data_IF_106490402537
#
_entry.id   IF_106490402537
#
_cell.length_a   1.000
_cell.length_b   1.000
_cell.length_c   1.000
_cell.angle_alpha   90.00
_cell.angle_beta   90.00
_cell.angle_gamma   90.00
#
_symmetry.space_group_name_H-M   'P 1'
#
loop_
_entity.id
_entity.type
_entity.pdbx_description
1 polymer ?
#
# COMPACT_ATOMS: atom_id res chain seq x y z
N UNK A 1 6.35 2.02 7.34
CA UNK A 1 6.59 2.12 8.59
C UNK A 1 5.48 1.19 9.31
N UNK A 2 4.47 2.20 9.11
CA UNK A 2 2.95 1.79 10.17
C UNK A 2 3.15 0.33 10.44
N UNK A 3 2.57 -0.46 9.17
CA UNK A 3 2.61 -2.01 9.68
C UNK A 3 3.31 -2.63 9.99
N UNK A 4 5.19 -2.53 10.17
CA UNK A 4 5.94 -2.79 10.74
C UNK A 4 5.98 -2.69 12.36
N UNK A 5 5.26 -1.35 12.52
CA UNK A 5 4.80 -1.16 14.02
C UNK A 5 4.04 -2.08 14.62
N UNK A 6 3.01 -2.33 13.79
CA UNK A 6 1.74 -3.50 14.28
C UNK A 6 2.24 -4.90 14.13
N UNK A 7 3.16 -5.57 13.55
CA UNK A 7 3.77 -6.48 13.07
C UNK A 7 4.66 -6.72 14.17
N UNK A 8 5.68 -5.99 14.47
CA UNK A 8 6.63 -6.35 15.54
C UNK A 8 5.90 -6.06 16.84
N UNK A 9 4.99 -5.45 16.86
CA UNK A 9 4.10 -5.65 18.45
C UNK A 9 4.60 -4.03 19.08
N UNK A 10 5.29 -3.32 18.73
CA UNK A 10 6.20 -2.28 19.23
C UNK A 10 4.82 -0.83 19.47
N UNK A 11 3.76 -1.42 19.18
CA UNK A 11 2.46 -0.23 19.94
C UNK A 11 2.66 -0.48 21.35
N UNK A 12 2.48 -1.72 22.01
CA UNK A 12 2.53 -1.70 23.57
C UNK A 12 3.72 -0.89 23.77
N UNK A 13 4.96 -0.09 23.49
CA UNK A 13 6.20 0.57 23.65
C UNK A 13 5.30 2.05 23.55
N UNK A 14 4.84 2.51 22.61
CA UNK A 14 4.39 3.75 21.81
C UNK A 14 2.50 3.74 22.82
N UNK A 15 1.93 2.51 23.82
CA UNK A 15 0.78 2.54 23.84
C UNK A 15 0.04 3.20 24.62
N UNK A 16 1.06 4.03 25.76
CA UNK A 16 0.88 4.90 26.67
C UNK A 16 1.03 6.46 26.20
N UNK A 17 1.42 6.66 25.12
CA UNK A 17 1.66 7.94 24.17
C UNK A 17 0.29 7.73 23.41
N UNK A 18 -0.36 6.81 22.85
CA UNK A 18 -1.46 6.75 21.99
C UNK A 18 -2.65 6.54 22.85
N UNK A 19 -2.75 5.99 24.06
CA UNK A 19 -3.72 5.89 24.93
C UNK A 19 -4.08 7.18 25.86
N UNK A 20 -3.15 8.38 25.79
CA UNK A 20 -3.08 9.63 26.62
C UNK A 20 -3.80 10.52 24.81
N UNK A 21 -3.52 10.28 24.00
CA UNK A 21 -4.05 10.80 22.27
C UNK A 21 -5.04 10.43 22.16
N UNK A 22 -5.67 9.19 22.65
CA UNK A 22 -7.18 8.29 22.17
C UNK A 22 -7.87 8.51 23.04
N UNK A 23 -7.27 9.03 24.60
CA UNK A 23 -8.32 9.45 25.78
C UNK A 23 -8.64 11.11 25.63
N UNK A 24 -7.50 11.40 24.71
CA UNK A 24 -7.95 12.82 24.04
C UNK A 24 -8.96 13.30 23.15
N UNK A 25 -8.93 12.34 22.23
CA UNK A 25 -9.93 11.97 20.98
C UNK A 25 -11.28 11.31 21.31
N UNK A 26 -11.20 10.27 22.69
CA UNK A 26 -12.31 9.81 22.79
C UNK A 26 -12.23 8.63 22.07
N UNK A 27 -11.37 7.92 21.50
CA UNK A 27 -11.07 6.84 21.12
C UNK A 27 -10.49 5.55 22.04
N UNK A 28 -11.56 4.75 22.50
CA UNK A 28 -11.44 3.52 23.22
C UNK A 28 -10.36 2.71 22.29
N UNK A 29 -8.89 2.70 22.42
CA UNK A 29 -8.21 1.45 21.70
C UNK A 29 -8.86 0.21 22.46
N UNK A 30 -8.73 -0.62 21.35
CA UNK A 30 -8.87 -1.87 21.60
C UNK A 30 -7.91 -2.95 22.54
N UNK A 31 -8.14 -3.79 23.81
CA UNK A 31 -7.46 -4.57 24.14
C UNK A 31 -7.34 -6.13 23.47
N UNK A 32 -6.04 -6.41 23.42
CA UNK A 32 -5.55 -7.83 22.31
C UNK A 32 -5.63 -7.98 21.00
N UNK A 33 -5.82 -6.46 20.52
CA UNK A 33 -6.18 -6.43 18.80
C UNK A 33 -4.74 -6.16 18.08
N UNK A 34 -3.78 -5.18 19.57
CA UNK A 34 -2.25 -4.45 19.46
C UNK A 34 -1.09 -5.29 18.73
N UNK A 35 -0.89 -6.49 18.78
CA UNK A 35 -0.25 -7.14 17.99
C UNK A 35 0.37 -8.39 18.66
N UNK A 36 1.21 -9.08 18.40
CA UNK A 36 2.47 -9.10 16.94
C UNK A 36 1.19 -9.61 16.18
N UNK A 37 2.12 -9.53 14.67
CA UNK A 37 1.25 -9.68 13.68
C UNK A 37 2.11 -11.18 13.09
N UNK A 38 1.95 -12.13 13.07
CA UNK A 38 2.74 -13.24 12.71
C UNK A 38 2.47 -13.21 11.23
N UNK A 39 1.71 -12.94 10.33
CA UNK A 39 1.82 -13.06 9.02
C UNK A 39 1.52 -11.81 8.20
N UNK A 40 1.92 -10.83 8.94
CA UNK A 40 1.86 -9.33 8.39
C UNK A 40 2.74 -9.09 6.58
N UNK A 41 2.11 -8.87 5.70
CA UNK A 41 3.17 -8.83 4.07
C UNK A 41 3.47 -7.07 4.69
N UNK A 42 4.75 -6.92 3.72
CA UNK A 42 5.04 -5.64 3.37
C UNK A 42 3.97 -4.95 2.38
N UNK A 43 3.22 -3.95 2.16
CA UNK A 43 2.69 -3.12 1.44
C UNK A 43 3.57 -2.69 -0.12
N UNK A 44 3.71 -3.15 -0.52
CA UNK A 44 4.11 -2.91 -1.88
C UNK A 44 2.88 -1.89 -2.68
N UNK A 45 3.51 -1.03 -3.79
CA UNK A 45 2.85 -0.26 -4.54
C UNK A 45 2.51 -0.68 -5.76
N UNK A 46 1.63 -0.68 -5.96
CA UNK A 46 0.37 -0.93 -7.25
C UNK A 46 0.06 0.02 -8.47
N UNK A 47 0.84 0.48 -9.51
CA UNK A 47 0.27 0.98 -10.40
C UNK A 47 -1.14 1.22 -10.67
N UNK A 48 -1.45 -0.34 -10.73
CA UNK A 48 -2.92 -0.67 -11.35
C UNK A 48 -3.77 -0.26 -10.21
N UNK A 49 -3.62 -0.10 -8.62
CA UNK A 49 -4.34 0.60 -7.95
C UNK A 49 -4.15 1.46 -7.83
N UNK A 50 -3.04 2.41 -7.79
CA UNK A 50 -2.89 3.97 -8.43
C UNK A 50 -3.81 4.50 -9.46
N UNK A 51 -3.93 3.87 -10.96
CA UNK A 51 -4.89 3.96 -11.69
C UNK A 51 -6.56 4.01 -11.10
N UNK A 52 -6.64 3.10 -10.57
CA UNK A 52 -8.12 3.28 -10.08
C UNK A 52 -8.87 3.97 -8.61
N UNK A 53 -7.78 4.48 -8.00
CA UNK A 53 -7.85 5.65 -7.53
C UNK A 53 -7.67 7.05 -7.89
N UNK A 54 -7.11 6.99 -9.65
CA UNK A 54 -7.17 8.08 -9.71
C UNK A 54 -8.70 8.12 -11.11
N UNK A 55 -8.94 7.11 -10.94
CA UNK A 55 -10.35 6.62 -11.83
C UNK A 55 -11.48 7.27 -10.79
N UNK A 56 -11.09 6.84 -9.69
CA UNK A 56 -12.16 7.36 -8.49
C UNK A 56 -12.22 8.86 -8.65
N UNK A 57 -11.12 8.99 -8.52
CA UNK A 57 -11.07 10.66 -7.91
C UNK A 57 -11.45 11.74 -9.45
N UNK A 58 -11.47 11.37 -10.60
CA UNK A 58 -12.06 11.78 -11.75
C UNK A 58 -13.70 11.85 -11.23
N UNK A 59 -14.44 10.93 -11.02
CA UNK A 59 -15.56 10.63 -10.52
C UNK A 59 -16.08 10.90 -9.69
N UNK A 60 -15.16 11.48 -8.14
CA UNK A 60 -15.95 11.84 -7.19
C UNK A 60 -15.03 13.31 -7.19
N UNK A 61 -15.86 14.73 -7.73
CA UNK A 61 -14.87 15.61 -7.55
C UNK A 61 -14.69 16.17 -6.58
N UNK A 62 -16.22 16.02 -5.58
CA UNK A 62 -16.06 16.35 -4.21
C UNK A 62 -15.63 16.28 -2.93
N UNK A 63 -15.01 16.63 -1.83
CA UNK A 63 -14.13 16.32 -0.79
C UNK A 63 -15.50 15.60 -0.26
N UNK A 64 -14.82 14.21 0.64
CA UNK A 64 -15.47 13.51 1.37
C UNK A 64 -16.46 13.40 2.06
N UNK A 65 -17.95 13.43 2.41
CA UNK A 65 -17.96 14.23 3.74
C UNK A 65 -18.08 13.30 5.01
N UNK A 66 -17.76 11.64 4.54
CA UNK A 66 -17.37 10.91 6.11
C UNK A 66 -15.55 10.39 5.27
N UNK A 67 -14.80 10.89 6.39
CA UNK A 67 -13.16 10.29 5.64
C UNK A 67 -12.68 9.27 5.94
N UNK A 68 -13.54 8.79 6.81
CA UNK A 68 -13.23 7.43 8.10
C UNK A 68 -13.91 6.15 7.49
N UNK A 69 -14.99 5.77 6.59
CA UNK A 69 -15.24 4.82 6.20
C UNK A 69 -14.25 4.45 4.85
N UNK A 70 -14.83 3.16 4.58
CA UNK A 70 -14.05 2.51 3.45
C UNK A 70 -15.27 3.01 2.35
N UNK A 71 -14.11 2.96 1.00
CA UNK A 71 -15.34 2.85 -0.36
C UNK A 71 -14.54 1.95 -1.18
N UNK A 72 -16.21 1.46 -1.12
CA UNK A 72 -16.39 0.38 -2.26
C UNK A 72 -16.23 1.05 -3.96
N UNK A 73 -15.45 0.53 -4.63
CA UNK A 73 -15.30 1.33 -6.42
C UNK A 73 -14.96 -0.05 -6.80
N UNK A 74 -15.53 -0.53 -7.82
CA UNK A 74 -15.82 -1.99 -8.90
C UNK A 74 -15.63 -2.95 -7.48
N UNK A 75 -14.64 -3.84 -7.56
CA UNK A 75 -14.06 -4.68 -6.93
C UNK A 75 -12.66 -4.90 -5.82
N UNK A 76 -13.21 -2.91 -5.97
CA UNK A 76 -11.91 -2.92 -4.73
C UNK A 76 -12.58 -2.32 -3.88
N UNK A 77 -11.51 -2.08 -2.62
CA UNK A 77 -11.72 -1.33 -1.37
C UNK A 77 -10.69 -0.40 -1.17
N UNK A 78 -11.51 1.10 -1.00
CA UNK A 78 -10.68 1.92 -0.82
C UNK A 78 -10.81 2.86 0.95
N UNK A 79 -10.50 3.76 1.08
CA UNK A 79 -10.65 5.01 2.41
C UNK A 79 -9.84 5.84 1.68
N UNK A 80 -10.39 7.06 2.24
CA UNK A 80 -9.69 8.48 2.17
C UNK A 80 -8.12 8.11 2.83
N UNK A 81 -6.99 8.96 2.52
CA UNK A 81 -5.89 9.25 3.32
C UNK A 81 -5.43 10.67 3.64
N UNK A 82 -5.45 10.63 4.68
CA UNK A 82 -4.47 12.63 4.92
C UNK A 82 -3.42 12.23 4.15
N UNK A 83 -3.14 12.46 3.05
CA UNK A 83 -1.71 12.21 2.73
C UNK A 83 -0.88 13.56 2.26
N UNK A 84 -1.72 14.56 2.68
CA UNK A 84 -0.77 15.94 2.63
C UNK A 84 -0.77 16.53 3.83
N UNK A 85 -0.91 16.21 5.24
CA UNK A 85 -0.93 16.99 6.18
C UNK A 85 0.33 17.25 6.51
N UNK A 86 1.50 17.47 6.10
CA UNK A 86 2.33 18.67 6.06
C UNK A 86 2.30 19.53 5.03
N UNK A 87 1.53 19.32 3.60
CA UNK A 87 1.32 20.73 3.72
C UNK A 87 0.16 21.79 3.93
N UNK A 88 -0.86 20.94 4.61
CA UNK A 88 -1.47 21.55 5.50
C UNK A 88 -1.08 22.33 6.72
N UNK A 89 -0.71 21.48 7.04
CA UNK A 89 0.90 21.85 8.30
C UNK A 89 1.65 23.33 8.09
N UNK A 90 2.42 22.73 6.84
CA UNK A 90 3.31 23.98 6.14
C UNK A 90 2.58 25.22 5.98
N UNK A 91 1.46 25.47 5.63
CA UNK A 91 0.54 26.60 4.84
C UNK A 91 0.06 26.54 6.28
N UNK A 92 -0.58 26.36 7.23
CA UNK A 92 -1.19 26.95 8.62
C UNK A 92 0.58 27.46 9.56
N UNK A 93 1.78 26.79 8.87
CA UNK A 93 2.97 27.07 9.82
C UNK A 93 3.51 28.45 9.10
N UNK A 94 3.50 28.70 8.22
CA UNK A 94 3.48 30.04 7.21
C UNK A 94 3.04 31.33 7.68
N UNK A 95 2.08 30.77 8.16
CA UNK A 95 1.41 32.03 9.21
C UNK A 95 2.22 33.27 10.44
N UNK A 96 3.29 32.09 10.71
CA UNK A 96 3.83 32.25 11.81
C UNK A 96 5.04 32.80 11.79
N UNK A 97 5.54 33.94 12.11
CA UNK A 97 6.91 35.06 11.02
C UNK A 97 8.45 34.47 11.36
N UNK A 98 8.71 33.57 12.35
CA UNK A 98 9.76 33.38 12.56
C UNK A 98 10.40 31.71 12.96
N UNK A 99 10.40 31.44 11.90
CA UNK A 99 10.67 29.67 12.10
C UNK A 99 11.87 29.83 11.01
N UNK A 100 12.83 30.50 10.35
CA UNK A 100 14.12 30.32 9.94
C UNK A 100 15.24 29.53 10.13
N UNK A 101 15.77 29.49 11.67
CA UNK A 101 16.59 28.57 12.27
C UNK A 101 16.37 27.23 12.69
N UNK A 102 14.74 26.73 12.81
CA UNK A 102 14.68 25.38 13.15
C UNK A 102 14.25 24.19 12.14
N UNK A 103 14.23 24.77 10.90
CA UNK A 103 13.80 23.88 9.50
C UNK A 103 14.29 23.02 9.66
N UNK A 104 15.78 22.44 9.60
CA UNK A 104 16.28 20.89 9.96
C UNK A 104 15.37 20.12 11.35
N UNK A 105 15.39 20.35 12.39
CA UNK A 105 15.04 20.02 13.30
C UNK A 105 13.58 19.73 13.36
N UNK A 106 12.50 20.26 12.48
CA UNK A 106 11.31 20.63 12.62
C UNK A 106 11.42 19.21 11.48
N UNK A 107 11.87 19.33 10.01
CA UNK A 107 11.50 18.23 9.19
C UNK A 107 12.19 16.37 9.43
N UNK A 108 12.60 16.31 10.82
CA UNK A 108 12.59 15.54 11.26
C UNK A 108 11.47 15.19 11.89
N UNK A 109 10.86 16.03 13.10
CA UNK A 109 10.00 16.26 14.00
C UNK A 109 8.65 16.15 13.25
N UNK A 110 8.36 16.28 12.06
CA UNK A 110 7.14 16.13 11.10
C UNK A 110 7.05 15.15 10.50
N UNK A 111 8.53 14.62 10.30
CA UNK A 111 8.09 13.01 9.50
C UNK A 111 7.30 11.78 10.51
N UNK A 112 7.84 11.84 11.66
CA UNK A 112 7.35 11.38 13.39
C UNK A 112 6.42 11.42 13.36
N UNK A 113 5.84 12.97 13.29
CA UNK A 113 4.11 13.20 13.57
C UNK A 113 3.60 12.92 12.44
N UNK A 114 3.61 12.83 10.83
CA UNK A 114 2.87 12.13 10.17
C UNK A 114 2.67 10.48 10.59
N UNK A 115 4.06 9.92 11.13
CA UNK A 115 3.23 8.33 11.51
C UNK A 115 2.70 8.29 12.50
N UNK A 116 3.27 9.36 13.60
CA UNK A 116 1.73 9.29 14.73
C UNK A 116 0.53 9.66 14.20
N UNK A 117 -0.24 10.85 13.13
CA UNK A 117 -1.16 10.58 12.88
C UNK A 117 -1.57 10.00 12.13
N UNK A 118 -1.18 9.04 11.45
CA UNK A 118 -1.25 7.77 10.58
C UNK A 118 -2.00 6.80 11.36
N UNK A 119 -0.64 6.63 12.76
CA UNK A 119 -1.16 5.72 13.42
C UNK A 119 -2.61 6.06 14.23
N UNK A 120 -2.52 6.92 14.61
CA UNK A 120 -3.89 7.54 15.41
C UNK A 120 -5.11 7.00 14.07
N UNK A 121 -5.25 7.89 13.00
CA UNK A 121 -6.36 7.64 12.28
C UNK A 121 -6.50 6.26 11.96
N UNK A 122 -5.76 5.18 11.97
CA UNK A 122 -5.79 3.40 11.67
C UNK A 122 -6.64 3.22 12.84
N UNK A 123 -5.97 4.20 14.31
CA UNK A 123 -6.66 3.18 15.50
C UNK A 123 -8.35 3.79 15.96
N UNK A 124 -8.48 5.10 15.15
CA UNK A 124 -9.82 4.74 15.35
C UNK A 124 -10.94 4.23 14.55
N UNK A 125 -10.16 3.76 13.44
CA UNK A 125 -10.81 2.72 12.69
C UNK A 125 -11.00 1.03 12.88
N UNK A 126 -9.46 0.80 13.52
CA UNK A 126 -9.51 -0.78 13.84
C UNK A 126 -10.48 -1.61 14.41
N UNK A 127 -10.98 -2.72 13.66
CA UNK A 127 -11.99 -3.51 14.54
C UNK A 127 -11.61 -3.26 16.05
N UNK A 128 -12.45 -3.37 16.57
CA UNK A 128 -12.32 -3.35 18.46
C UNK A 128 -13.00 -4.24 18.65
N UNK A 129 -13.56 -5.24 17.98
CA UNK A 129 -14.10 -6.66 18.08
C UNK A 129 -13.67 -7.14 17.13
N UNK A 130 -14.15 -8.68 17.44
CA UNK A 130 -14.04 -9.59 15.74
C UNK A 130 -15.18 -9.59 14.84
N UNK A 131 -14.38 -9.15 13.51
CA UNK A 131 -14.88 -9.18 12.65
C UNK A 131 -16.35 -9.24 12.47
N UNK A 132 -16.94 -8.50 12.00
CA UNK A 132 -18.46 -9.16 11.01
C UNK A 132 -18.60 -9.16 9.58
N UNK A 133 -19.06 -10.32 8.99
CA UNK A 133 -18.94 -10.20 7.45
C UNK A 133 -19.52 -8.97 6.93
N UNK A 134 -19.31 -7.95 5.98
CA UNK A 134 -19.63 -6.77 5.91
C UNK A 134 -19.38 -5.70 6.24
N UNK A 135 -18.19 -5.70 7.96
CA UNK A 135 -17.51 -5.00 8.63
C UNK A 135 -16.35 -3.81 7.39
N UNK A 136 -16.77 -2.63 7.33
CA UNK A 136 -15.60 -1.67 7.34
C UNK A 136 -15.00 -0.89 8.07
N UNK A 137 -13.67 -0.56 7.61
CA UNK A 137 -12.28 -0.37 8.19
C UNK A 137 -11.67 1.18 7.98
N UNK A 138 -11.93 1.54 6.85
CA UNK A 138 -11.48 2.90 6.12
C UNK A 138 -10.11 2.65 6.24
N UNK A 139 -9.53 3.45 6.32
CA UNK A 139 -8.15 3.59 7.07
C UNK A 139 -7.19 2.67 7.53
N UNK A 140 -7.91 1.61 8.28
CA UNK A 140 -7.62 0.38 8.95
C UNK A 140 -7.81 -0.84 8.02
N UNK A 141 -7.99 -0.86 6.65
CA UNK A 141 -8.14 -1.82 5.58
C UNK A 141 -6.65 -1.70 5.57
N UNK A 142 -5.86 -0.91 5.23
CA UNK A 142 -4.66 -1.31 5.25
C UNK A 142 -3.39 -1.90 6.11
N UNK A 143 -4.08 -2.18 7.34
CA UNK A 143 -3.46 -3.01 8.65
C UNK A 143 -3.81 -4.72 8.48
N UNK A 144 -4.73 -5.17 7.46
CA UNK A 144 -4.87 -6.51 7.05
C UNK A 144 -3.66 -7.41 6.28
N UNK A 145 -3.41 -8.26 7.17
CA UNK A 145 -1.68 -8.97 6.85
C UNK A 145 -2.10 -9.54 5.49
N UNK A 146 -2.38 -9.78 4.70
CA UNK A 146 -3.06 -10.53 3.41
C UNK A 146 -3.26 -9.34 2.32
N UNK A 147 -3.27 -7.79 2.62
CA UNK A 147 -2.89 -6.99 1.58
C UNK A 147 -2.13 -6.49 1.55
N UNK A 148 -1.00 -6.81 0.59
CA UNK A 148 0.40 -6.41 0.08
C UNK A 148 0.30 -5.19 -0.91
N UNK A 149 -0.57 -5.24 -1.63
CA UNK A 149 -0.84 -4.24 -2.47
C UNK A 149 -1.41 -2.88 -2.42
N UNK A 150 -1.07 -1.66 -2.81
CA UNK A 150 -1.53 -0.21 -2.36
C UNK A 150 -1.11 0.58 -2.91
N UNK A 151 -2.36 1.33 -4.07
CA UNK A 151 -2.39 2.59 -4.69
C UNK A 151 -3.01 3.92 -4.24
N UNK A 152 -2.44 4.91 -4.48
CA UNK A 152 -3.22 6.07 -4.25
C UNK A 152 -3.32 6.92 -5.03
N UNK A 153 -3.80 7.77 -5.29
CA UNK A 153 -3.69 9.02 -5.90
C UNK A 153 -4.50 10.51 -5.11
N UNK A 154 -3.48 11.38 -5.53
CA UNK A 154 -3.62 13.03 -4.77
C UNK A 154 -4.19 13.80 -5.16
N UNK A 155 -4.65 14.37 -4.50
CA UNK A 155 -5.25 16.30 -5.19
C UNK A 155 -4.59 16.78 -3.83
N UNK A 156 -4.05 18.04 -3.67
CA UNK A 156 -3.92 19.12 -2.91
C UNK A 156 -4.66 19.00 -1.17
N UNK A 157 -5.71 18.25 -1.31
CA UNK A 157 -6.44 18.31 -0.68
C UNK A 157 -6.56 17.25 0.41
N UNK A 158 -6.50 16.06 -0.37
CA UNK A 158 -6.79 14.62 0.37
C UNK A 158 -6.33 13.19 -1.14
N UNK A 159 -5.81 12.51 -0.54
CA UNK A 159 -5.63 11.13 -0.94
C UNK A 159 -6.59 9.86 -1.17
N UNK A 160 -6.60 9.63 -1.65
CA UNK A 160 -7.77 7.89 -2.27
C UNK A 160 -6.53 6.86 -2.22
N UNK A 161 -6.97 6.07 -1.65
CA UNK A 161 -5.97 4.85 -1.47
C UNK A 161 -6.92 3.96 -2.20
N UNK A 162 -6.34 2.97 -2.41
CA UNK A 162 -7.50 1.73 -2.94
C UNK A 162 -6.21 0.21 -2.67
N UNK A 163 -6.54 -0.78 -2.10
CA UNK A 163 -6.51 -2.25 -2.14
C UNK A 163 -7.59 -3.44 -2.57
N UNK A 164 -7.03 -3.99 -2.92
CA UNK A 164 -7.68 -5.56 -3.30
C UNK A 164 -8.96 -5.66 -2.10
N UNK A 165 -10.01 -6.51 -2.61
CA UNK A 165 -10.35 -7.41 -1.43
C UNK A 165 -9.82 -8.84 -1.45
N UNK A 166 -10.28 -8.99 0.19
CA UNK A 166 -9.96 -10.57 0.13
C UNK A 166 -11.09 -10.88 0.94
N UNK A 167 -10.87 -12.25 1.04
CA UNK A 167 -11.85 -13.09 1.23
C UNK A 167 -12.24 -12.53 2.93
N UNK A 168 -13.20 -12.80 3.31
CA UNK A 168 -13.95 -12.37 5.20
C UNK A 168 -12.94 -13.35 6.05
N UNK A 169 -12.70 -12.59 7.22
CA UNK A 169 -11.78 -12.74 8.10
C UNK A 169 -12.05 -11.93 9.09
N UNK A 170 -12.03 -13.25 10.49
CA UNK A 170 -12.43 -12.64 12.15
C UNK A 170 -11.60 -11.91 12.60
N UNK A 171 -10.20 -11.51 11.75
CA UNK A 171 -8.95 -10.28 12.40
C UNK A 171 -8.33 -9.85 11.05
N UNK A 172 -7.91 -8.80 11.61
CA UNK A 172 -7.22 -8.25 9.64
C UNK A 172 -5.70 -9.03 10.20
N UNK A 173 -5.37 -9.88 11.18
CA UNK A 173 -3.80 -10.33 10.98
C UNK A 173 -4.18 -11.46 11.92
N UNK A 174 -3.08 -12.37 12.28
CA UNK A 174 -3.21 -13.63 12.91
C UNK A 174 -1.67 -13.11 14.28
N UNK A 175 -2.39 -13.49 15.37
CA UNK A 175 -1.37 -13.25 16.49
C UNK A 175 -0.42 -13.95 16.57
N UNK A 176 0.81 -13.74 16.85
CA UNK A 176 2.22 -14.59 17.14
C UNK A 176 3.21 -13.68 16.86
N UNK A 177 4.35 -14.33 16.74
CA UNK A 177 5.73 -13.67 16.97
C UNK A 177 6.18 -12.99 15.38
N UNK A 178 6.33 -12.15 15.40
CA UNK A 178 6.76 -11.19 13.91
C UNK A 178 7.26 -12.74 12.73
N UNK A 179 6.86 -12.47 11.79
CA UNK A 179 7.16 -13.17 10.72
C UNK A 179 7.02 -14.94 10.59
N UNK A 180 6.76 -15.28 11.96
CA UNK A 180 6.03 -16.86 11.89
C UNK A 180 5.28 -17.80 11.33
N UNK A 181 4.81 -16.88 10.32
CA UNK A 181 3.64 -17.41 9.58
C UNK A 181 3.35 -16.70 8.34
N UNK A 182 4.15 -15.83 8.07
CA UNK A 182 4.88 -16.06 6.60
C UNK A 182 4.59 -17.07 5.50
N UNK A 183 4.12 -17.35 4.47
CA UNK A 183 4.00 -18.23 3.47
C UNK A 183 5.02 -17.96 2.65
N UNK A 184 5.82 -17.47 2.77
CA UNK A 184 7.43 -17.12 2.02
C UNK A 184 8.57 -16.80 2.83
N UNK A 185 9.40 -15.49 2.78
CA UNK A 185 10.01 -15.18 3.80
C UNK A 185 10.29 -14.01 4.59
N UNK A 186 10.59 -13.96 5.91
CA UNK A 186 10.85 -12.27 5.99
C UNK A 186 11.61 -11.95 5.40
N UNK A 187 11.00 -10.33 5.74
CA UNK A 187 11.95 -8.81 4.67
C UNK A 187 13.34 -8.92 5.51
N UNK A 188 14.55 -8.50 4.71
CA UNK A 188 15.88 -8.08 5.05
C UNK A 188 15.95 -6.69 4.81
N UNK A 189 17.17 -6.26 5.76
CA UNK A 189 17.30 -4.87 5.87
C UNK A 189 18.90 -5.01 6.03
N UNK A 190 19.21 -4.03 5.11
CA UNK A 190 21.12 -3.57 5.41
C UNK A 190 20.80 -2.63 6.50
N UNK A 191 21.41 -2.10 7.77
CA UNK A 191 22.28 -1.31 8.07
C UNK A 191 23.06 -0.84 7.31
N UNK A 192 23.11 0.65 8.40
CA UNK A 192 24.28 1.50 8.01
C UNK A 192 25.63 1.16 8.06
N UNK A 193 26.12 0.12 8.97
CA UNK A 193 27.04 -0.39 9.24
C UNK A 193 27.52 -1.96 8.17
N UNK A 194 26.20 -2.26 7.24
CA UNK A 194 26.13 -3.47 6.00
C UNK A 194 25.99 -4.85 6.57
N UNK A 195 25.17 -4.54 7.74
CA UNK A 195 24.79 -5.51 8.66
C UNK A 195 23.37 -6.02 7.95
N UNK A 196 23.41 -7.21 7.62
CA UNK A 196 21.78 -7.39 7.40
C UNK A 196 20.95 -8.37 8.74
N UNK A 197 19.79 -7.68 8.69
CA UNK A 197 19.01 -8.20 9.83
C UNK A 197 17.49 -8.26 9.27
N UNK A 198 16.94 -9.45 9.51
CA UNK A 198 15.78 -10.08 9.34
C UNK A 198 14.62 -8.44 10.02
N UNK A 199 13.98 -8.23 8.93
CA UNK A 199 12.89 -7.52 9.76
C UNK A 199 11.38 -7.89 10.43
N UNK A 200 10.01 -6.99 10.23
CA UNK A 200 9.19 -7.97 10.90
C UNK A 200 7.85 -8.06 9.82
N UNK A 201 8.03 -8.04 8.37
CA UNK A 201 7.07 -8.29 7.78
C UNK A 201 7.19 -9.47 6.76
N UNK A 202 6.42 -10.02 6.12
CA UNK A 202 6.26 -11.25 5.16
C UNK A 202 6.79 -10.36 3.64
N UNK A 203 7.51 -10.68 2.87
CA UNK A 203 7.54 -10.71 1.71
C UNK A 203 6.80 -11.11 0.80
N UNK A 204 6.21 -10.73 0.50
CA UNK A 204 4.71 -10.63 -0.45
C UNK A 204 4.83 -11.93 -1.73
N UNK A 205 4.40 -12.65 -2.04
CA UNK A 205 4.15 -14.03 -3.07
C UNK A 205 4.18 -12.97 -4.01
N UNK A 206 4.64 -13.45 -5.25
CA UNK A 206 4.79 -12.52 -6.53
C UNK A 206 3.50 -11.35 -7.26
N UNK A 207 3.83 -10.08 -7.09
CA UNK A 207 2.86 -9.11 -6.92
C UNK A 207 2.00 -9.93 -8.65
N UNK A 208 0.58 -9.11 -8.57
CA UNK A 208 -0.04 -9.13 -9.85
C UNK A 208 0.70 -8.98 -11.09
N UNK A 209 1.72 -7.46 -10.98
CA UNK A 209 2.18 -6.72 -12.27
C UNK A 209 3.07 -8.13 -12.47
N UNK A 210 3.66 -8.58 -11.35
CA UNK A 210 5.11 -9.31 -12.17
C UNK A 210 4.40 -10.65 -13.12
N UNK A 211 2.84 -10.90 -12.91
CA UNK A 211 2.51 -11.67 -13.58
C UNK A 211 1.89 -11.06 -15.06
N UNK A 212 1.69 -10.02 -14.72
CA UNK A 212 1.20 -9.46 -16.10
C UNK A 212 2.47 -8.71 -17.13
N UNK A 213 3.57 -8.51 -16.10
CA UNK A 213 4.47 -8.07 -17.16
C UNK A 213 5.15 -9.35 -17.84
N UNK A 214 5.25 -10.39 -17.23
CA UNK A 214 5.85 -11.74 -17.13
C UNK A 214 4.72 -12.31 -19.18
N UNK A 215 3.36 -12.10 -18.55
CA UNK A 215 2.56 -12.82 -19.51
C UNK A 215 2.44 -11.50 -20.87
N UNK A 216 3.05 -10.39 -20.63
CA UNK A 216 2.98 -9.49 -21.88
C UNK A 216 4.37 -9.70 -22.58
N UNK A 217 5.63 -9.91 -21.57
CA UNK A 217 6.83 -9.94 -22.71
C UNK A 217 6.80 -11.85 -23.61
N UNK A 218 6.18 -12.45 -22.59
CA UNK A 218 5.76 -13.56 -23.03
C UNK A 218 4.81 -13.62 -25.05
N UNK A 219 3.90 -12.29 -24.13
CA UNK A 219 3.02 -12.43 -25.77
C UNK A 219 3.93 -11.35 -27.00
N UNK A 220 5.04 -10.44 -26.10
CA UNK A 220 5.87 -10.06 -27.34
C UNK A 220 6.81 -10.54 -27.98
N UNK A 221 7.61 -11.41 -27.16
CA UNK A 221 8.10 -12.73 -27.62
C UNK A 221 7.65 -13.28 -28.92
N UNK A 222 6.43 -13.92 -28.41
CA UNK A 222 5.50 -14.54 -29.36
C UNK A 222 5.13 -13.88 -30.78
N UNK A 223 4.56 -12.88 -30.82
CA UNK A 223 4.15 -11.96 -31.72
C UNK A 223 5.57 -11.82 -32.62
N UNK A 224 6.97 -11.29 -31.97
CA UNK A 224 8.18 -11.08 -32.70
C UNK A 224 8.26 -12.50 -33.61
N UNK A 225 8.28 -13.45 -33.06
CA UNK A 225 8.19 -14.97 -33.80
C UNK A 225 7.68 -15.20 -34.79
N UNK A 226 6.76 -14.81 -34.75
CA UNK A 226 5.37 -14.89 -35.80
C UNK A 226 5.92 -14.20 -36.91
N UNK A 227 6.25 -12.57 -37.00
CA UNK A 227 6.71 -11.56 -37.47
C UNK A 227 7.85 -11.62 -38.47
N UNK A 228 8.86 -12.52 -37.43
CA UNK A 228 9.67 -12.65 -38.14
C UNK A 228 10.13 -14.41 -39.48
N UNK A 229 9.26 -14.73 -38.84
CA UNK A 229 8.67 -16.42 -39.46
C UNK A 229 7.81 -16.01 -40.80
N UNK A 230 7.26 -15.13 -41.13
CA UNK A 230 6.45 -14.16 -41.78
C UNK A 230 7.28 -13.72 -43.47
N UNK A 231 8.14 -13.26 -42.56
CA UNK A 231 8.82 -12.38 -43.51
C UNK A 231 10.46 -13.58 -44.46
N UNK A 232 10.50 -14.83 -43.61
CA UNK A 232 11.18 -15.78 -44.07
C UNK A 232 10.66 -16.53 -44.93
N UNK A 233 9.11 -16.66 -45.05
CA UNK A 233 8.67 -17.43 -45.82
C UNK A 233 7.95 -16.46 -47.21
N UNK A 234 7.84 -14.84 -47.16
CA UNK A 234 7.86 -13.98 -47.97
C UNK A 234 9.33 -14.09 -49.07
N UNK A 235 10.25 -14.36 -48.33
CA UNK A 235 11.47 -14.07 -49.65
C UNK A 235 11.54 -15.25 -50.25
N UNK A 236 11.41 -16.14 -49.35
CA UNK A 236 11.31 -17.57 -49.82
C UNK A 236 10.52 -18.02 -50.99
N UNK A 237 9.23 -17.54 -50.94
CA UNK A 237 8.23 -17.44 -52.26
C UNK A 237 8.77 -16.64 -52.96
N UNK A 238 9.63 -15.06 -53.22
CA UNK A 238 10.05 -14.71 -53.93
C UNK A 238 11.34 -14.92 -54.95
N UNK A 239 12.01 -15.75 -54.15
CA UNK A 239 12.63 -16.34 -54.60
C UNK A 239 12.83 -17.75 -55.73
N UNK A 240 11.57 -18.22 -55.06
CA UNK A 240 11.13 -19.39 -55.61
C UNK A 240 10.16 -19.15 -57.11
N UNK A 241 9.73 -17.80 -56.86
CA UNK A 241 9.34 -16.99 -57.89
C UNK A 241 10.18 -16.88 -59.03
N UNK A 242 11.06 -16.01 -58.93
CA UNK A 242 11.85 -15.34 -59.26
C UNK A 242 12.75 -16.70 -60.26
N UNK A 243 13.24 -17.87 -59.71
CA UNK A 243 13.75 -19.02 -60.30
C UNK A 243 12.82 -19.55 -60.96
N UNK A 244 10.93 -19.76 -61.40
CA UNK A 244 10.66 -20.11 -61.84
C UNK A 244 10.28 -19.86 -63.50
N UNK A 245 10.50 -18.47 -62.94
CA UNK A 245 10.66 -17.34 -64.47
C UNK A 245 11.72 -17.59 -65.37
N UNK A 246 13.04 -18.23 -64.39
CA UNK A 246 13.95 -17.73 -65.60
C UNK A 246 14.84 -19.52 -66.08
N UNK A 247 13.43 -20.37 -66.09
CA UNK A 247 13.29 -21.54 -66.71
C UNK A 247 11.98 -21.18 -67.50
#
# INVERSE_FOLDING_TARGET
MVRRIFAAGDIGKIYDLIKKAGDLLGADLPDGLLGPAADMYQLKWSRRLEQVSYEYMETVKDKPSDPINSIHYQNYIGFFWIGNILNLLKDALDIIPDFGKVKDAIKSILEYVEVIVILVWMLITIPKKEIKEGDNFGPAEAIFAERYEIGCWSDPWFSVCFLDRIPFRKRPFKLGPACTLCSTHCEFWQQMDKTIEEGDLCVPPQPHQEKMLEVVTEAATSSAMMRNMGLVWMFSLILFLVYSIRK
#
